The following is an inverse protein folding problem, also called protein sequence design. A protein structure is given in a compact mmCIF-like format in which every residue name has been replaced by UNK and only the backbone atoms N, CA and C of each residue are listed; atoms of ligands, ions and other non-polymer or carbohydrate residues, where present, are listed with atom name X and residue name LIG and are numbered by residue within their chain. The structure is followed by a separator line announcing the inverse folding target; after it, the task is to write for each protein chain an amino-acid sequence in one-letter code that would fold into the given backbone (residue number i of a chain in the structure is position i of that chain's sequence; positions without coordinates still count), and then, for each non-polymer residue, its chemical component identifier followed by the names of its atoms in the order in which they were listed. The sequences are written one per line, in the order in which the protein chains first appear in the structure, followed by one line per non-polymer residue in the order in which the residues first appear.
data_IF_496643738800
#
_entry.id   IF_496643738800
#
_cell.length_a   1.000
_cell.length_b   1.000
_cell.length_c   1.000
_cell.angle_alpha   90.00
_cell.angle_beta   90.00
_cell.angle_gamma   90.00
#
_symmetry.space_group_name_H-M   'P 1'
#
loop_
_entity.id
_entity.type
_entity.pdbx_description
1 polymer ?
#
# COMPACT_ATOMS: atom_id res chain seq x y z
N UNK A 1 -19.33 -25.61 -46.44
CA UNK A 1 -19.95 -25.50 -45.00
C UNK A 1 -19.56 -25.81 -44.38
N UNK A 2 -18.64 -25.59 -43.33
CA UNK A 2 -17.91 -26.34 -42.19
C UNK A 2 -17.14 -25.43 -41.52
N UNK A 3 -17.29 -23.58 -41.57
CA UNK A 3 -16.39 -23.07 -40.45
C UNK A 3 -17.52 -22.59 -39.96
N UNK A 4 -18.84 -22.76 -39.53
CA UNK A 4 -19.49 -21.68 -38.20
C UNK A 4 -19.44 -22.67 -37.10
N UNK A 5 -18.58 -23.74 -36.75
CA UNK A 5 -18.87 -25.10 -35.55
C UNK A 5 -17.95 -23.86 -34.24
N UNK A 6 -16.51 -23.61 -35.03
CA UNK A 6 -15.76 -22.68 -34.23
C UNK A 6 -16.07 -21.16 -33.37
N UNK A 7 -17.14 -20.33 -34.28
CA UNK A 7 -17.11 -19.41 -33.11
C UNK A 7 -18.59 -19.29 -32.08
N UNK A 8 -18.52 -20.28 -31.75
CA UNK A 8 -19.82 -20.43 -30.57
C UNK A 8 -18.99 -20.49 -29.05
N UNK A 9 -17.99 -21.45 -29.59
CA UNK A 9 -16.85 -21.89 -28.12
C UNK A 9 -16.19 -20.58 -28.02
N UNK A 10 -15.49 -19.94 -28.49
CA UNK A 10 -15.40 -18.81 -28.32
C UNK A 10 -16.06 -17.41 -27.57
N UNK A 11 -17.30 -17.64 -27.81
CA UNK A 11 -18.42 -16.94 -27.14
C UNK A 11 -18.70 -16.66 -25.97
N UNK A 12 -18.83 -18.38 -25.39
CA UNK A 12 -18.95 -18.89 -23.67
C UNK A 12 -18.07 -18.60 -22.99
N UNK A 13 -16.52 -18.54 -23.50
CA UNK A 13 -14.98 -17.91 -22.67
C UNK A 13 -15.68 -16.78 -22.43
N UNK A 14 -15.85 -15.65 -22.48
CA UNK A 14 -16.21 -14.31 -22.76
C UNK A 14 -17.26 -13.94 -21.85
N UNK A 15 -18.56 -14.90 -21.42
CA UNK A 15 -19.56 -15.11 -20.95
C UNK A 15 -19.09 -16.12 -19.38
N UNK A 16 -18.68 -16.08 -18.70
CA UNK A 16 -17.60 -16.38 -17.56
C UNK A 16 -17.65 -14.74 -16.70
N UNK A 17 -18.28 -14.55 -16.23
CA UNK A 17 -18.00 -13.27 -15.14
C UNK A 17 -16.86 -13.41 -14.56
N UNK A 18 -15.85 -12.68 -14.77
CA UNK A 18 -14.79 -13.00 -14.08
C UNK A 18 -14.84 -12.57 -12.38
N UNK A 19 -15.22 -14.21 -11.95
CA UNK A 19 -15.47 -14.19 -10.31
C UNK A 19 -14.10 -13.38 -9.78
N UNK A 20 -14.51 -11.83 -9.75
CA UNK A 20 -13.88 -11.24 -8.96
C UNK A 20 -14.56 -11.68 -7.46
N UNK A 21 -13.24 -11.88 -7.17
CA UNK A 21 -13.38 -12.70 -5.32
C UNK A 21 -14.21 -11.48 -5.13
N UNK A 22 -15.29 -12.07 -4.34
CA UNK A 22 -16.10 -10.77 -3.35
C UNK A 22 -15.45 -10.81 -2.44
N UNK A 23 -15.00 -9.42 -1.96
CA UNK A 23 -14.05 -9.26 -0.78
C UNK A 23 -12.93 -9.35 -0.99
N UNK A 24 -12.06 -8.78 -2.29
CA UNK A 24 -10.72 -8.22 -2.59
C UNK A 24 -10.67 -6.96 -2.63
N UNK A 25 -9.94 -6.15 -2.44
CA UNK A 25 -9.54 -4.51 -2.19
C UNK A 25 -8.25 -4.50 -2.64
N UNK A 26 -8.16 -3.48 -3.22
CA UNK A 26 -6.87 -2.58 -4.21
C UNK A 26 -7.02 -1.42 -3.76
N UNK A 27 -6.11 -0.58 -3.44
CA UNK A 27 -5.41 0.68 -3.69
C UNK A 27 -4.18 1.06 -4.26
N UNK A 28 -3.94 1.89 -4.75
CA UNK A 28 -2.83 2.81 -5.41
C UNK A 28 -2.41 3.74 -4.97
N UNK A 29 -1.62 4.49 -4.97
CA UNK A 29 -1.36 6.14 -5.32
C UNK A 29 0.12 6.32 -6.17
N UNK A 30 0.27 6.89 -6.76
CA UNK A 30 1.41 8.02 -6.79
C UNK A 30 2.02 9.02 -6.29
N UNK A 31 1.50 9.25 -5.10
CA UNK A 31 1.27 10.51 -4.58
C UNK A 31 1.76 10.34 -2.80
N UNK A 32 2.44 9.74 -2.57
CA UNK A 32 2.86 10.37 -1.38
C UNK A 32 3.00 11.59 -1.03
N UNK A 33 2.70 12.15 0.38
CA UNK A 33 2.66 13.24 0.77
C UNK A 33 3.90 13.29 1.89
N UNK A 34 3.87 12.83 2.97
CA UNK A 34 4.67 13.15 3.76
C UNK A 34 5.38 11.97 4.92
N UNK A 35 6.87 12.02 5.33
CA UNK A 35 7.03 10.55 5.98
C UNK A 35 7.68 11.34 6.92
N UNK A 36 7.29 11.04 8.39
CA UNK A 36 8.22 11.02 10.00
C UNK A 36 9.15 10.21 9.99
N UNK A 37 10.30 10.71 10.52
CA UNK A 37 11.25 9.64 10.22
C UNK A 37 12.08 10.37 11.86
N UNK A 38 12.23 9.38 13.11
CA UNK A 38 12.85 9.56 13.81
C UNK A 38 12.51 10.46 15.23
N UNK A 39 11.56 9.79 15.77
CA UNK A 39 11.39 10.39 16.79
C UNK A 39 10.59 11.47 17.29
N UNK A 40 10.77 12.05 16.36
CA UNK A 40 9.99 14.01 16.05
C UNK A 40 9.01 14.34 15.60
N UNK A 41 8.15 15.15 15.70
CA UNK A 41 7.07 15.63 15.25
C UNK A 41 7.36 15.80 13.19
N UNK A 42 8.61 16.20 12.91
CA UNK A 42 8.91 16.27 12.03
C UNK A 42 8.50 15.82 10.68
N UNK A 43 7.83 16.65 9.68
CA UNK A 43 7.09 15.65 8.43
C UNK A 43 8.03 16.15 7.61
N UNK A 44 8.54 15.38 6.48
CA UNK A 44 9.39 15.75 5.30
C UNK A 44 8.41 15.11 4.37
N UNK A 45 8.30 16.39 3.55
CA UNK A 45 7.67 16.27 2.08
C UNK A 45 8.02 14.89 1.34
N UNK A 46 7.46 14.54 0.64
CA UNK A 46 8.07 13.76 -0.31
C UNK A 46 7.48 14.41 -1.74
N UNK A 47 8.35 13.74 -2.75
CA UNK A 47 8.77 14.54 -3.95
C UNK A 47 8.03 13.80 -4.81
N UNK A 48 8.32 12.06 -4.92
CA UNK A 48 8.45 11.19 -5.69
C UNK A 48 7.96 9.48 -4.59
N UNK A 49 7.34 9.08 -5.21
CA UNK A 49 6.48 7.96 -4.52
C UNK A 49 5.04 7.66 -4.28
N UNK A 50 4.74 6.53 -3.59
CA UNK A 50 3.22 5.84 -3.46
C UNK A 50 2.61 4.64 -2.52
N UNK A 51 2.00 3.95 -3.37
CA UNK A 51 1.76 2.78 -2.31
C UNK A 51 0.69 2.04 -2.93
N UNK A 52 0.90 0.96 -2.99
CA UNK A 52 0.12 -0.42 -3.32
C UNK A 52 -0.27 -1.12 -2.49
N UNK A 53 -1.75 -1.39 -1.95
CA UNK A 53 -2.09 -2.03 -1.25
C UNK A 53 -3.32 -2.89 -1.94
N UNK A 54 -3.00 -4.00 -0.98
CA UNK A 54 -4.27 -5.24 -1.45
C UNK A 54 -4.50 -6.37 -0.11
N UNK A 55 -5.80 -6.60 -0.12
CA UNK A 55 -6.37 -7.25 0.93
C UNK A 55 -7.61 -8.29 0.43
N UNK A 56 -7.57 -9.41 1.23
CA UNK A 56 -9.10 -10.19 0.79
C UNK A 56 -9.42 -10.56 1.93
N UNK A 57 -10.66 -10.20 2.39
CA UNK A 57 -11.31 -9.77 3.71
C UNK A 57 -11.60 -11.93 3.88
N UNK A 58 -12.06 -12.60 2.64
CA UNK A 58 -12.33 -13.99 2.90
C UNK A 58 -11.27 -14.60 3.13
N UNK A 59 -9.40 -14.30 3.00
CA UNK A 59 -8.54 -15.44 3.11
C UNK A 59 -7.80 -14.80 3.82
N UNK A 60 -7.67 -13.70 4.10
CA UNK A 60 -7.05 -12.78 5.32
C UNK A 60 -5.50 -12.32 4.77
N UNK A 61 -5.47 -12.80 3.04
CA UNK A 61 -4.21 -12.29 2.32
C UNK A 61 -4.45 -11.22 2.45
N UNK A 62 -2.74 -10.27 2.51
CA UNK A 62 -2.37 -8.92 2.64
C UNK A 62 -1.06 -8.68 2.27
N UNK A 63 -1.31 -7.44 1.56
CA UNK A 63 -0.08 -7.09 1.02
C UNK A 63 -0.03 -5.37 0.89
N UNK A 64 1.28 -4.94 1.62
CA UNK A 64 1.38 -3.88 1.13
C UNK A 64 2.77 -2.88 1.20
N UNK A 65 2.94 -2.19 0.00
CA UNK A 65 4.10 -1.58 0.14
C UNK A 65 3.91 0.47 -0.42
N UNK A 66 4.88 0.39 0.58
CA UNK A 66 5.34 2.12 0.88
C UNK A 66 6.07 2.91 -0.20
N UNK A 67 6.30 3.50 -0.78
CA UNK A 67 7.52 4.03 -0.95
C UNK A 67 7.35 5.81 -1.20
N UNK A 68 8.53 6.21 -0.56
CA UNK A 68 8.48 7.53 -1.36
C UNK A 68 10.03 8.56 -1.04
N UNK A 69 10.50 9.18 -1.49
CA UNK A 69 11.46 9.99 -1.31
C UNK A 69 11.41 11.84 -1.22
N UNK A 70 11.72 11.53 0.34
CA UNK A 70 11.68 13.34 0.74
C UNK A 70 12.54 13.52 1.06
N UNK A 71 12.56 15.02 1.04
CA UNK A 71 13.30 16.45 0.44
C UNK A 71 13.59 16.27 1.92
N UNK A 72 14.32 16.45 2.41
CA UNK A 72 15.45 16.69 4.08
C UNK A 72 15.88 18.59 3.49
N UNK A 73 14.82 19.01 4.15
CA UNK A 73 15.22 20.61 4.05
C UNK A 73 15.73 21.11 6.02
N UNK A 74 17.32 21.47 5.55
CA UNK A 74 18.23 22.04 6.63
C UNK A 74 19.33 22.76 6.64
N UNK A 75 19.76 21.97 5.04
CA UNK A 75 21.22 22.66 4.25
C UNK A 75 20.79 23.29 3.52
N UNK A 76 22.24 24.51 3.00
CA UNK A 76 21.85 25.26 1.28
C UNK A 76 21.55 24.25 0.68
N UNK A 77 22.01 23.05 0.41
CA UNK A 77 21.55 22.03 -0.78
C UNK A 77 20.25 21.49 -0.17
N UNK A 78 19.20 20.71 -0.82
CA UNK A 78 18.40 20.17 -0.33
C UNK A 78 19.33 18.30 -0.79
N UNK A 79 18.85 17.49 0.50
CA UNK A 79 19.48 16.06 0.55
C UNK A 79 18.19 15.46 0.52
N UNK A 80 17.83 14.34 -0.09
CA UNK A 80 17.30 13.30 -0.14
C UNK A 80 17.41 11.68 0.22
N UNK A 81 16.12 11.49 0.90
CA UNK A 81 16.20 10.20 1.69
C UNK A 81 15.05 9.27 0.65
N UNK A 82 15.18 7.85 0.60
CA UNK A 82 14.09 7.26 -0.14
C UNK A 82 13.89 6.34 0.85
N UNK A 83 12.90 5.91 1.50
CA UNK A 83 11.97 5.32 2.36
C UNK A 83 10.86 4.09 1.30
N UNK A 84 11.31 2.90 2.14
CA UNK A 84 10.61 1.93 2.04
C UNK A 84 10.24 0.91 3.05
N UNK A 85 8.33 0.93 2.89
CA UNK A 85 7.70 0.64 4.11
C UNK A 85 6.87 -0.65 3.26
N UNK A 86 7.66 -2.27 3.83
CA UNK A 86 6.83 -3.09 2.95
C UNK A 86 6.23 -4.10 4.59
N UNK A 87 5.10 -4.30 4.20
CA UNK A 87 4.08 -5.55 4.94
C UNK A 87 4.89 -6.78 4.49
N UNK A 88 5.13 -7.37 6.07
CA UNK A 88 5.87 -8.66 5.89
C UNK A 88 4.78 -10.03 6.29
N UNK A 89 4.11 -9.39 7.50
CA UNK A 89 3.12 -10.45 7.39
C UNK A 89 1.74 -9.88 8.05
N UNK A 90 0.86 -10.02 7.76
CA UNK A 90 -0.63 -9.43 8.44
C UNK A 90 -0.49 -10.04 9.91
N UNK A 91 -1.31 -9.45 10.52
CA UNK A 91 -1.44 -9.74 12.49
C UNK A 91 -2.72 -10.64 12.18
N UNK A 92 -3.18 -11.74 12.39
CA UNK A 92 -4.14 -12.83 12.82
C UNK A 92 -5.98 -12.80 12.31
N UNK A 93 -5.87 -10.93 13.06
CA UNK A 93 -7.56 -10.63 12.68
C UNK A 93 -7.03 -10.17 11.39
N UNK A 94 -8.78 -10.48 10.41
CA UNK A 94 -8.53 -9.93 9.52
C UNK A 94 -8.44 -8.45 9.15
N UNK A 95 -8.19 -8.07 8.54
CA UNK A 95 -7.87 -6.26 7.98
C UNK A 95 -9.30 -6.05 7.89
N UNK A 96 -9.74 -4.66 9.18
CA UNK A 96 -11.25 -4.54 9.00
C UNK A 96 -11.32 -3.60 7.88
N UNK A 97 -12.36 -3.31 6.93
CA UNK A 97 -12.44 -2.22 5.98
C UNK A 97 -11.57 -0.80 6.17
N UNK A 98 -11.18 -0.40 7.12
CA UNK A 98 -10.21 0.60 7.96
C UNK A 98 -8.95 0.74 8.04
N UNK A 99 -8.59 -0.78 8.38
CA UNK A 99 -7.24 -1.23 8.92
C UNK A 99 -6.33 -1.90 8.69
N UNK A 100 -5.47 -2.28 8.41
CA UNK A 100 -4.26 -3.25 8.23
C UNK A 100 -3.12 -3.06 9.44
N UNK A 101 -2.77 -4.25 10.21
CA UNK A 101 -1.79 -4.32 11.41
C UNK A 101 -0.76 -5.52 10.79
N UNK A 102 0.31 -5.65 10.83
CA UNK A 102 1.25 -6.28 10.75
C UNK A 102 2.58 -6.03 11.37
N UNK A 103 3.70 -7.09 11.05
CA UNK A 103 5.34 -6.69 10.81
C UNK A 103 5.46 -5.93 9.23
N UNK A 104 6.23 -5.34 9.47
CA UNK A 104 6.89 -4.04 8.96
C UNK A 104 8.59 -4.35 8.54
N UNK A 105 8.53 -4.12 7.34
CA UNK A 105 10.40 -3.90 6.92
C UNK A 105 10.35 -2.34 6.72
N UNK A 106 11.04 -1.60 7.23
CA UNK A 106 10.91 -0.26 7.12
C UNK A 106 12.59 0.13 6.76
N UNK A 107 13.09 0.46 5.40
CA UNK A 107 14.41 0.91 5.32
C UNK A 107 14.37 2.75 4.91
N UNK A 108 15.65 2.81 5.03
CA UNK A 108 16.14 4.35 4.44
C UNK A 108 17.19 4.16 3.70
N UNK A 109 17.01 4.67 2.28
CA UNK A 109 18.34 4.69 1.55
C UNK A 109 18.79 3.06 1.21
N UNK A 110 17.64 2.20 1.14
CA UNK A 110 18.38 0.73 1.45
C UNK A 110 18.51 -0.19 2.63
N UNK A 111 19.23 1.11 3.17
CA UNK A 111 19.23 0.28 5.17
C UNK A 111 18.03 0.14 5.68
N UNK A 112 18.12 -1.07 6.20
CA UNK A 112 17.00 -1.35 7.12
C UNK A 112 16.91 -0.82 8.68
N UNK A 113 16.02 0.27 8.95
CA UNK A 113 15.82 1.10 10.21
C UNK A 113 15.44 -0.17 10.99
N UNK A 114 14.43 -0.64 10.81
CA UNK A 114 13.84 -1.97 11.77
C UNK A 114 13.31 -2.91 10.49
N UNK A 115 13.29 -4.16 11.15
CA UNK A 115 12.71 -5.25 10.73
C UNK A 115 11.90 -5.77 11.57
N UNK A 116 10.82 -6.16 10.79
CA UNK A 116 9.44 -7.15 11.65
C UNK A 116 9.05 -6.05 12.56
N UNK A 117 9.11 -4.75 12.39
CA UNK A 117 8.05 -3.95 13.51
C UNK A 117 7.07 -3.75 13.32
N UNK A 118 5.87 -4.17 14.51
CA UNK A 118 4.52 -3.87 14.17
C UNK A 118 4.03 -2.29 13.64
N UNK A 119 3.65 -2.50 13.17
CA UNK A 119 2.76 -1.32 12.57
C UNK A 119 1.45 -0.90 12.31
N UNK A 120 0.80 -0.54 11.81
CA UNK A 120 -0.30 0.12 11.57
C UNK A 120 -0.82 0.60 10.32
N UNK A 121 -1.66 0.38 9.21
CA UNK A 121 -1.80 1.16 7.92
C UNK A 121 -3.19 1.39 8.19
N UNK A 122 -3.88 2.63 8.18
CA UNK A 122 -5.51 3.02 8.10
C UNK A 122 -5.85 4.00 7.29
N UNK A 123 -6.66 4.46 6.84
CA UNK A 123 -7.69 4.90 6.18
C UNK A 123 -8.10 4.06 4.47
N UNK A 124 -8.10 2.97 4.60
CA UNK A 124 -8.29 2.03 3.46
C UNK A 124 -9.93 2.11 3.08
N UNK A 125 -10.56 2.59 3.64
CA UNK A 125 -12.19 2.81 3.77
C UNK A 125 -12.51 4.22 3.15
N UNK A 126 -11.48 5.40 3.47
CA UNK A 126 -11.96 6.81 3.34
C UNK A 126 -11.74 7.45 1.93
N UNK A 127 -11.28 6.88 0.70
CA UNK A 127 -11.01 6.80 0.15
C UNK A 127 -10.01 8.17 -0.71
N UNK A 128 -9.43 8.91 0.41
CA UNK A 128 -8.62 9.92 0.00
C UNK A 128 -7.31 9.84 0.65
N UNK A 129 -6.88 9.30 2.10
CA UNK A 129 -5.33 9.01 2.10
C UNK A 129 -5.45 7.84 2.92
N UNK A 130 -4.08 7.74 2.81
CA UNK A 130 -3.31 6.06 3.43
C UNK A 130 -2.31 6.73 4.37
N UNK A 131 -2.68 6.26 5.65
CA UNK A 131 -1.68 6.57 6.72
C UNK A 131 -0.31 5.17 7.55
N UNK A 132 0.29 5.04 7.50
CA UNK A 132 0.98 4.12 8.21
C UNK A 132 1.81 4.91 9.52
N UNK A 133 1.89 3.93 10.82
CA UNK A 133 2.53 4.57 11.74
C UNK A 133 3.00 3.20 11.92
N UNK A 134 4.31 3.19 12.39
CA UNK A 134 4.57 1.75 13.35
C UNK A 134 4.67 1.65 14.60
N UNK A 135 4.52 1.08 15.15
CA UNK A 135 4.40 1.07 16.78
C UNK A 135 4.64 1.56 17.83
N UNK A 136 6.10 2.53 17.47
CA UNK A 136 6.43 3.26 18.65
C UNK A 136 6.18 5.02 18.18
N UNK A 137 5.45 4.87 16.75
CA UNK A 137 5.12 6.61 16.14
C UNK A 137 6.38 7.44 15.91
N UNK A 138 7.47 6.61 15.75
CA UNK A 138 8.51 7.38 15.19
C UNK A 138 8.81 7.46 13.60
N UNK A 139 7.73 6.49 13.03
CA UNK A 139 7.96 6.23 11.49
C UNK A 139 6.53 6.51 11.19
N UNK A 140 6.34 7.67 10.16
CA UNK A 140 4.99 7.43 9.61
C UNK A 140 5.21 7.74 7.96
N UNK A 141 4.32 7.26 7.64
CA UNK A 141 4.03 7.24 6.27
C UNK A 141 2.72 8.04 5.69
N UNK A 142 2.57 8.86 4.94
CA UNK A 142 1.28 9.71 4.29
C UNK A 142 1.05 9.48 2.94
N UNK A 143 0.35 9.54 2.30
CA UNK A 143 -0.27 9.36 1.01
C UNK A 143 -1.86 9.57 0.89
N UNK A 144 -1.96 10.06 -0.70
CA UNK A 144 -3.28 10.31 -1.28
C UNK A 144 -4.09 8.90 -1.29
N UNK A 145 -4.78 8.84 -1.72
CA UNK A 145 -5.61 7.47 -2.77
C UNK A 145 -5.74 8.49 -3.88
N UNK A 146 -4.92 7.64 -5.12
CA UNK A 146 -4.94 7.31 -6.68
C UNK A 146 -6.20 7.28 -6.99
N UNK A 147 -6.12 6.01 -6.75
CA UNK A 147 -7.26 4.85 -7.16
C UNK A 147 -7.83 3.80 -5.78
N UNK A 148 -9.27 3.04 -5.81
CA UNK A 148 -9.79 2.52 -5.05
C UNK A 148 -10.59 1.00 -5.69
N UNK A 149 -9.96 0.12 -6.01
CA UNK A 149 -10.98 -1.23 -6.42
C UNK A 149 -11.51 -2.38 -5.91
N UNK A 150 -12.59 -2.35 -5.43
CA UNK A 150 -13.28 -3.64 -4.66
C UNK A 150 -13.74 -4.26 -5.66
N UNK A 151 -13.79 -5.48 -5.51
CA UNK A 151 -13.98 -7.03 -6.40
C UNK A 151 -15.02 -7.87 -5.43
#
# INVERSE_FOLDING_TARGET
MKAVRFAVAAALLLSLPALAAAGVHSIWSDSGMYIADNSGSTLYPVTEGGVVISWSDSTGAMFANLHGRAVILGSPTPTFRDYDVELISGSASFPTENVMMGQWNIRRNGALLCGNCRGTLVGLDSGSSIQFFDSTNKFRFFASVGARKDY
#
